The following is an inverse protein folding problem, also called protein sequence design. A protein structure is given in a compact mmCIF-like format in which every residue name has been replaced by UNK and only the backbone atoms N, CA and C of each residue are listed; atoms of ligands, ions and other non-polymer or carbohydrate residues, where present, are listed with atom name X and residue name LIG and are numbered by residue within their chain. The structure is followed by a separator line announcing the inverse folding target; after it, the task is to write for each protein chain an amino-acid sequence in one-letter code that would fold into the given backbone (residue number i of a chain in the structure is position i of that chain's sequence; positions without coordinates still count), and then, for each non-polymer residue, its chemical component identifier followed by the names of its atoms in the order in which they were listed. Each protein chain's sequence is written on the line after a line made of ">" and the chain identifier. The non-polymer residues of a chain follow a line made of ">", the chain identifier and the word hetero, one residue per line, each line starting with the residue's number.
data_IF_927384809636
#
_entry.id   IF_927384809636
#
_cell.length_a   1.000
_cell.length_b   1.000
_cell.length_c   1.000
_cell.angle_alpha   90.00
_cell.angle_beta   90.00
_cell.angle_gamma   90.00
#
_symmetry.space_group_name_H-M   'P 1'
#
loop_
_entity.id
_entity.type
_entity.pdbx_description
1 polymer ?
#
# COMPACT_ATOMS: atom_id res chain seq x y z
N UNK A 1 9.77 1.99 9.50
CA UNK A 1 8.32 2.09 9.41
C UNK A 1 7.52 2.42 10.07
N UNK A 2 7.57 1.71 11.96
CA UNK A 2 6.67 2.25 12.67
C UNK A 2 7.07 3.64 13.22
N UNK A 3 7.94 3.39 13.40
CA UNK A 3 8.71 5.02 13.56
C UNK A 3 8.13 6.01 13.27
N UNK A 4 7.90 6.02 11.72
CA UNK A 4 7.00 6.70 10.72
C UNK A 4 4.97 6.80 10.63
N UNK A 5 4.72 6.37 11.93
CA UNK A 5 2.93 5.82 12.16
C UNK A 5 2.31 4.97 10.45
N UNK A 6 4.29 4.59 10.14
CA UNK A 6 3.29 3.41 9.07
C UNK A 6 3.29 2.32 9.96
N UNK A 7 1.87 1.48 10.23
CA UNK A 7 1.94 -0.14 10.71
C UNK A 7 2.11 -0.95 9.41
N UNK A 8 2.97 -2.32 9.76
CA UNK A 8 2.95 -2.98 8.20
C UNK A 8 2.09 -4.10 8.90
N UNK A 9 0.53 -4.85 7.98
CA UNK A 9 0.15 -6.24 8.07
C UNK A 9 0.55 -7.34 7.01
N UNK A 10 0.90 -8.55 7.16
CA UNK A 10 0.73 -9.30 6.33
C UNK A 10 -0.59 -10.03 6.21
N UNK A 11 -1.63 -10.62 5.34
CA UNK A 11 -2.72 -10.91 5.41
C UNK A 11 -2.84 -12.29 3.95
N UNK A 12 -3.69 -13.02 3.85
CA UNK A 12 -3.70 -13.93 3.06
C UNK A 12 -4.49 -13.32 2.04
N UNK A 13 -4.37 -13.08 0.76
CA UNK A 13 -4.81 -12.01 -0.22
C UNK A 13 -5.00 -13.17 -1.47
N UNK A 14 -6.40 -12.30 -2.07
CA UNK A 14 -6.61 -12.92 -3.54
C UNK A 14 -5.53 -13.03 -4.79
N UNK A 15 -5.28 -13.33 -5.85
CA UNK A 15 -3.85 -13.75 -6.44
C UNK A 15 -3.71 -12.40 -7.12
N UNK A 16 -4.63 -11.22 -7.45
CA UNK A 16 -4.64 -9.67 -8.46
C UNK A 16 -4.57 -8.89 -6.98
N UNK A 17 -4.45 -9.11 -5.85
CA UNK A 17 -4.00 -8.24 -4.80
C UNK A 17 -2.44 -8.04 -4.74
N UNK A 18 -1.86 -6.80 -4.74
CA UNK A 18 -0.79 -6.36 -4.64
C UNK A 18 -0.35 -6.04 -3.44
N UNK A 19 -0.87 -5.24 -2.83
CA UNK A 19 -1.13 -4.31 -1.31
C UNK A 19 -1.90 -3.09 -1.08
N UNK A 20 -2.40 -2.70 -0.65
CA UNK A 20 -2.67 -1.69 0.08
C UNK A 20 -2.58 -0.87 0.81
N UNK A 21 -3.14 0.75 1.13
CA UNK A 21 -2.77 1.74 2.31
C UNK A 21 -3.98 2.13 2.49
N UNK A 22 -4.67 2.22 3.95
CA UNK A 22 -5.28 2.77 4.37
C UNK A 22 -4.89 4.29 5.49
N UNK A 23 -5.29 5.36 5.23
CA UNK A 23 -4.90 5.58 6.38
C UNK A 23 -6.28 6.06 7.32
N UNK A 24 -5.78 5.91 8.58
CA UNK A 24 -6.65 6.17 9.71
C UNK A 24 -7.09 7.45 10.69
N UNK A 25 -8.03 7.38 10.90
CA UNK A 25 -8.36 8.71 11.42
C UNK A 25 -7.44 9.90 12.50
N UNK A 26 -6.38 8.93 12.52
CA UNK A 26 -5.37 9.27 13.97
C UNK A 26 -4.21 10.49 12.76
N UNK A 27 -4.57 10.16 11.52
CA UNK A 27 -3.12 9.78 10.33
C UNK A 27 -2.28 9.10 10.21
N UNK A 28 -2.57 7.67 11.14
CA UNK A 28 -1.78 6.60 10.97
C UNK A 28 -1.91 5.83 9.80
N UNK A 29 -0.51 5.61 9.41
CA UNK A 29 -0.99 5.03 7.54
C UNK A 29 -0.93 2.74 7.91
N UNK A 30 -1.73 2.39 7.44
CA UNK A 30 -1.83 0.82 7.81
C UNK A 30 -1.42 0.41 6.11
N UNK A 31 -0.65 -0.40 5.87
CA UNK A 31 0.15 -1.02 4.65
C UNK A 31 -0.38 -2.26 4.89
N UNK A 32 -0.71 -2.78 4.11
CA UNK A 32 -1.35 -4.17 3.91
C UNK A 32 -0.61 -5.04 2.75
N UNK A 33 0.48 -6.11 3.16
CA UNK A 33 1.27 -6.57 2.10
C UNK A 33 0.49 -8.23 2.28
N UNK A 34 0.40 -8.97 0.65
CA UNK A 34 -0.25 -10.15 0.83
C UNK A 34 0.93 -10.90 1.13
N UNK A 35 0.70 -12.07 1.84
CA UNK A 35 1.63 -12.96 2.21
C UNK A 35 1.96 -14.23 0.79
N UNK A 36 3.34 -14.67 0.95
CA UNK A 36 3.46 -15.46 -0.28
C UNK A 36 4.11 -14.38 -1.75
N UNK A 37 4.27 -13.48 -1.93
CA UNK A 37 4.41 -12.54 -3.10
C UNK A 37 6.06 -12.28 -2.63
N UNK A 38 6.51 -12.13 -3.92
CA UNK A 38 8.10 -12.19 -4.30
C UNK A 38 8.53 -10.86 -3.88
N UNK A 39 9.73 -10.53 -3.09
CA UNK A 39 10.38 -8.98 -2.52
C UNK A 39 10.02 -7.85 -3.44
N UNK A 40 10.18 -8.74 -4.98
CA UNK A 40 10.88 -7.82 -5.84
C UNK A 40 8.82 -6.48 -5.93
N UNK A 41 8.34 -7.42 -6.37
CA UNK A 41 6.87 -7.19 -6.19
C UNK A 41 6.53 -6.14 -5.37
N UNK A 42 6.82 -6.61 -4.11
CA UNK A 42 6.32 -5.83 -2.61
C UNK A 42 7.40 -4.37 -3.04
N UNK A 43 8.24 -4.20 -2.83
CA UNK A 43 8.85 -3.39 -3.29
C UNK A 43 9.04 -2.13 -4.18
N UNK A 44 8.17 -2.69 -5.26
CA UNK A 44 7.70 -1.78 -6.51
C UNK A 44 6.10 -1.40 -5.90
N UNK A 45 5.33 -2.33 -5.51
CA UNK A 45 4.07 -1.68 -4.86
C UNK A 45 4.31 -1.10 -3.46
N UNK A 46 4.71 -1.04 -2.28
CA UNK A 46 5.32 -0.42 -1.70
C UNK A 46 5.79 0.68 -1.67
N UNK A 47 6.74 1.34 -2.60
CA UNK A 47 6.73 2.26 -3.58
C UNK A 47 5.62 3.44 -3.86
N UNK A 48 5.47 2.94 -4.56
CA UNK A 48 3.66 3.70 -5.13
C UNK A 48 2.80 3.95 -3.96
N UNK A 49 2.44 2.89 -3.65
CA UNK A 49 1.18 2.57 -2.41
C UNK A 49 2.09 4.02 -1.68
N UNK A 50 2.88 3.99 -0.69
CA UNK A 50 3.21 4.75 0.47
C UNK A 50 3.57 6.27 -0.05
N UNK A 51 4.15 6.43 -1.36
CA UNK A 51 4.62 7.70 -1.73
C UNK A 51 3.56 8.47 -1.89
N UNK A 52 2.41 8.07 -2.77
CA UNK A 52 1.16 8.58 -3.06
C UNK A 52 0.39 8.83 -1.46
N UNK A 53 0.85 7.70 -0.44
CA UNK A 53 -0.11 8.10 0.84
C UNK A 53 0.19 9.28 1.80
N UNK A 54 1.83 9.68 1.49
CA UNK A 54 2.72 10.36 2.00
C UNK A 54 3.18 11.86 1.18
N UNK A 55 2.40 11.78 0.05
CA UNK A 55 2.53 12.92 -1.14
C UNK A 55 3.98 12.89 -1.39
N UNK A 56 4.45 11.86 -1.42
CA UNK A 56 5.83 12.35 -2.36
C UNK A 56 5.79 11.95 -4.11
N UNK A 57 6.65 12.74 -4.45
CA UNK A 57 6.16 12.55 -5.99
C UNK A 57 7.04 11.29 -6.43
N UNK A 58 6.74 10.45 -7.03
CA UNK A 58 7.41 9.12 -7.19
C UNK A 58 7.29 9.19 -8.90
N UNK A 59 8.04 8.49 -9.64
CA UNK A 59 7.82 8.08 -11.11
C UNK A 59 6.44 7.09 -11.24
N UNK A 60 5.93 6.99 -12.41
CA UNK A 60 4.55 6.02 -12.57
C UNK A 60 5.12 4.46 -12.14
N UNK A 61 3.92 3.88 -11.76
CA UNK A 61 3.95 2.41 -11.23
C UNK A 61 4.06 1.75 -12.94
N UNK A 62 5.05 0.47 -13.01
CA UNK A 62 5.35 -0.02 -14.14
C UNK A 62 4.24 -1.07 -14.24
N UNK A 63 3.64 -1.04 -15.68
CA UNK A 63 2.74 -2.12 -16.00
C UNK A 63 3.33 -3.41 -15.55
N UNK A 64 2.19 -4.55 -15.31
CA UNK A 64 1.23 -4.04 -15.25
C UNK A 64 0.17 -3.58 -13.74
N UNK A 65 0.77 -2.91 -12.89
CA UNK A 65 0.46 -2.67 -11.85
C UNK A 65 -0.66 -1.50 -12.40
N UNK A 66 -1.65 -1.06 -11.32
CA UNK A 66 -2.76 0.03 -11.11
C UNK A 66 -2.82 0.35 -9.47
N UNK A 67 -3.26 1.64 -9.48
CA UNK A 67 -3.60 1.95 -8.14
C UNK A 67 -5.02 2.65 -8.32
N UNK A 68 -5.61 2.22 -7.60
CA UNK A 68 -7.19 2.57 -7.15
C UNK A 68 -7.20 3.21 -6.00
N UNK A 69 -7.74 4.40 -5.84
CA UNK A 69 -8.50 4.93 -4.76
C UNK A 69 -9.51 4.67 -4.50
N UNK A 70 -10.51 4.24 -3.44
CA UNK A 70 -11.45 3.86 -2.94
C UNK A 70 -11.73 4.50 -1.93
N UNK A 71 -13.22 5.51 -2.04
CA UNK A 71 -13.49 6.47 -1.09
C UNK A 71 -14.37 5.55 0.50
N UNK A 72 -13.50 6.07 1.31
CA UNK A 72 -13.93 5.53 2.76
C UNK A 72 -15.35 5.26 2.77
N UNK A 73 -15.86 4.03 3.01
CA UNK A 73 -17.50 3.70 2.97
C UNK A 73 -17.44 4.94 4.36
N UNK A 74 -18.54 5.75 4.37
CA UNK A 74 -19.13 6.26 5.49
C UNK A 74 -20.15 4.92 6.34
N UNK A 75 -19.51 4.43 7.30
CA UNK A 75 -20.13 3.92 7.82
C UNK A 75 -21.18 4.33 9.13
#
# INVERSE_FOLDING_TARGET
>A
MAEHGVEVVEIEAEPRFTGGTFQRPDGSLLFVRPAGRPVAEWEITARALLGRALRVALPPLPAPFEVTEVPASRG
#
